data_IF_088647962059
#
_entry.id   IF_088647962059
#
_cell.length_a   1.000
_cell.length_b   1.000
_cell.length_c   1.000
_cell.angle_alpha   90.00
_cell.angle_beta   90.00
_cell.angle_gamma   90.00
#
_symmetry.space_group_name_H-M   'P 1'
#
loop_
_entity.id
_entity.type
_entity.pdbx_description
1 polymer ?
#
# COMPACT_ATOMS: atom_id res chain seq x y z
N UNK A 1 -5.58 -11.81 1.19
CA UNK A 1 -5.68 -11.00 -0.33
C UNK A 1 -4.89 -9.40 -0.51
N UNK A 2 -4.68 -8.74 0.73
CA UNK A 2 -4.79 -7.20 0.61
C UNK A 2 -3.28 -6.69 -0.44
N UNK A 3 -2.17 -7.34 0.11
CA UNK A 3 -0.84 -6.89 -0.60
C UNK A 3 -0.96 -7.47 -2.24
N UNK A 4 -2.02 -8.26 -2.60
CA UNK A 4 -2.13 -9.35 -4.13
C UNK A 4 -2.86 -7.56 -4.81
N UNK A 5 -4.44 -7.26 -3.72
CA UNK A 5 -5.27 -6.38 -4.14
C UNK A 5 -4.41 -5.10 -4.50
N UNK A 6 -3.39 -4.66 -3.39
CA UNK A 6 -3.04 -3.13 -3.57
C UNK A 6 -1.93 -3.15 -4.95
N UNK A 7 -1.06 -3.98 -5.32
CA UNK A 7 -0.45 -4.27 -6.38
C UNK A 7 -1.45 -4.58 -7.42
N UNK A 8 -2.31 -5.25 -7.62
CA UNK A 8 -3.40 -5.73 -9.09
C UNK A 8 -4.21 -3.64 -9.36
N UNK A 9 -4.40 -3.13 -7.86
CA UNK A 9 -4.62 -1.80 -7.65
C UNK A 9 -3.53 -0.94 -8.49
N UNK A 10 -2.16 -0.84 -7.75
CA UNK A 10 -1.84 -0.26 -8.29
C UNK A 10 -1.15 -0.30 -9.78
N UNK A 11 -1.04 -1.67 -10.80
CA UNK A 11 -1.16 -1.43 -11.61
C UNK A 11 -2.38 -1.12 -12.53
N UNK A 12 -3.54 -1.29 -12.30
CA UNK A 12 -4.87 -0.86 -12.55
C UNK A 12 -4.45 0.39 -12.78
N UNK A 13 -4.12 1.45 -12.28
CA UNK A 13 -3.54 2.90 -12.03
C UNK A 13 -2.69 3.04 -12.89
N UNK A 14 -1.66 2.61 -13.31
CA UNK A 14 -0.86 3.03 -14.22
C UNK A 14 -1.17 2.59 -15.60
N UNK A 15 -2.60 1.98 -16.02
CA UNK A 15 -3.03 1.82 -17.17
C UNK A 15 -3.23 3.68 -17.69
N UNK A 16 -3.70 4.14 -16.34
CA UNK A 16 -4.24 5.65 -16.56
C UNK A 16 -3.55 6.77 -16.48
N UNK A 17 -2.46 6.60 -15.56
CA UNK A 17 -1.55 7.11 -15.36
C UNK A 17 -0.60 7.53 -15.91
N UNK A 18 0.14 8.99 -17.06
CA UNK A 18 0.98 9.02 -17.70
C UNK A 18 2.69 8.80 -16.58
N UNK A 19 2.29 9.43 -15.54
CA UNK A 19 3.32 8.54 -14.07
C UNK A 19 3.52 7.96 -13.67
N UNK A 20 3.64 6.30 -14.00
CA UNK A 20 3.41 5.17 -13.56
C UNK A 20 4.24 5.22 -11.72
N UNK A 21 2.73 4.47 -11.40
CA UNK A 21 3.04 4.40 -10.00
C UNK A 21 4.41 2.85 -9.61
N UNK A 22 5.24 2.59 -8.67
CA UNK A 22 6.13 0.99 -8.70
C UNK A 22 4.71 0.39 -8.17
N UNK A 23 4.66 -1.17 -8.62
CA UNK A 23 3.44 -1.69 -7.99
C UNK A 23 4.04 -2.32 -6.72
N UNK A 24 5.12 -2.40 -6.06
CA UNK A 24 5.66 -2.76 -5.20
C UNK A 24 5.03 -1.72 -3.65
N UNK A 25 4.80 -0.19 -3.82
CA UNK A 25 4.31 0.59 -3.30
C UNK A 25 3.17 0.00 -2.96
N UNK A 26 2.29 -0.37 -4.36
CA UNK A 26 1.00 -1.02 -3.86
C UNK A 26 0.85 -2.03 -2.99
N UNK A 27 1.66 -2.79 -3.20
CA UNK A 27 1.79 -4.09 -1.65
C UNK A 27 2.04 -3.68 -0.41
N UNK A 28 2.52 -2.16 -0.33
CA UNK A 28 3.22 -1.94 0.77
C UNK A 28 1.69 -1.38 1.28
N UNK A 29 0.43 -0.98 1.08
CA UNK A 29 -0.76 -0.49 1.33
C UNK A 29 -1.65 -1.06 2.84
N UNK A 30 -0.89 -2.07 3.28
CA UNK A 30 -1.37 -3.28 4.47
C UNK A 30 -1.19 -2.63 5.79
N UNK A 31 -2.65 -2.59 6.42
CA UNK A 31 -2.10 -1.40 7.97
C UNK A 31 -0.54 -2.47 9.00
N UNK A 32 0.67 -2.99 7.88
CA UNK A 32 1.42 -3.34 8.75
C UNK A 32 2.14 -2.36 8.86
N UNK A 33 2.13 -1.20 10.11
CA UNK A 33 2.95 -0.30 10.12
C UNK A 33 3.99 -0.41 11.37
N UNK A 34 6.04 -0.14 10.97
CA UNK A 34 6.01 0.75 9.70
C UNK A 34 6.70 -0.68 8.81
N UNK A 35 6.64 -1.94 9.61
CA UNK A 35 6.99 -2.96 8.64
C UNK A 35 6.89 -3.40 7.14
N UNK A 36 5.75 -2.90 7.13
CA UNK A 36 5.27 -3.46 5.18
C UNK A 36 5.96 -2.55 4.33
N UNK A 37 6.01 -1.40 4.52
CA UNK A 37 6.94 -0.14 4.03
C UNK A 37 8.34 -0.32 4.12
N UNK A 38 9.14 -0.86 5.17
CA UNK A 38 10.59 -1.70 5.39
C UNK A 38 10.77 -2.91 4.02
N UNK A 39 10.07 -3.78 4.13
CA UNK A 39 9.94 -4.96 3.58
C UNK A 39 10.14 -4.56 2.27
N UNK A 40 9.13 -3.87 1.65
CA UNK A 40 9.16 -3.00 -0.01
C UNK A 40 10.14 -2.33 -0.25
N UNK A 41 10.88 -1.63 1.06
CA UNK A 41 12.65 -0.87 0.54
C UNK A 41 13.37 -2.12 0.68
N UNK A 42 13.36 -2.99 1.24
CA UNK A 42 14.75 -4.47 1.03
C UNK A 42 14.35 -5.01 -0.41
N UNK A 43 13.10 -5.35 -0.74
CA UNK A 43 12.69 -6.22 -2.22
C UNK A 43 13.07 -4.71 -3.07
N UNK A 44 12.67 -3.52 -3.09
CA UNK A 44 13.32 -2.94 -4.07
C UNK A 44 14.94 -2.64 -4.05
N UNK A 45 15.35 -2.45 -3.09
CA UNK A 45 16.97 -2.76 -2.92
C UNK A 45 17.58 -3.34 -3.41
N UNK A 46 16.73 -4.68 -3.49
CA UNK A 46 17.37 -6.24 -3.99
C UNK A 46 17.33 -5.83 -5.80
N UNK A 47 16.27 -5.64 -5.53
CA UNK A 47 16.13 -5.12 -7.46
C UNK A 47 16.84 -4.28 -7.97
N UNK A 48 17.29 -3.32 -6.88
CA UNK A 48 18.38 -1.89 -7.56
C UNK A 48 18.22 -0.81 -6.82
N UNK A 49 19.68 -1.22 -6.42
CA UNK A 49 20.30 -0.54 -5.17
C UNK A 49 19.95 1.17 -4.89
N UNK A 50 19.82 1.43 -6.22
CA UNK A 50 19.28 2.90 -6.38
C UNK A 50 18.00 3.44 -6.08
N UNK A 51 17.06 2.22 -5.94
CA UNK A 51 15.70 2.41 -6.14
C UNK A 51 15.21 2.48 -4.30
N UNK A 52 15.25 3.88 -3.65
CA UNK A 52 14.52 4.63 -2.40
C UNK A 52 13.19 4.46 -2.82
N UNK A 53 12.46 3.19 -2.40
CA UNK A 53 10.66 3.87 -2.34
C UNK A 53 10.10 3.74 -0.77
N UNK A 54 11.20 3.81 -0.10
CA UNK A 54 10.45 4.03 2.07
C UNK A 54 9.48 5.02 2.05
N UNK A 55 9.74 6.18 1.72
CA UNK A 55 9.09 7.50 1.85
C UNK A 55 8.12 6.79 1.00
N UNK A 56 7.68 6.83 -0.35
CA UNK A 56 6.29 6.68 -0.74
C UNK A 56 5.82 5.44 0.02
N UNK A 57 5.99 4.45 0.17
CA UNK A 57 5.91 2.81 0.56
C UNK A 57 5.12 3.41 2.02
N UNK A 58 5.86 3.89 2.83
CA UNK A 58 5.34 4.61 4.27
C UNK A 58 3.92 5.58 4.05
N UNK A 59 3.28 6.25 3.25
CA UNK A 59 2.21 6.71 2.48
C UNK A 59 1.35 5.60 2.43
N UNK A 60 1.75 4.95 1.77
CA UNK A 60 1.09 3.92 0.92
C UNK A 60 0.25 3.15 2.57
N UNK A 61 1.40 2.82 2.91
CA UNK A 61 0.92 2.00 4.58
C UNK A 61 0.28 2.47 5.70
N UNK A 62 0.18 3.89 5.85
CA UNK A 62 -0.59 4.46 6.33
C UNK A 62 -2.07 5.09 6.05
N UNK A 63 -2.26 5.30 4.60
CA UNK A 63 -3.24 4.62 4.02
C UNK A 63 -4.45 3.81 4.38
N UNK A 64 -3.60 2.60 4.45
CA UNK A 64 -3.98 0.91 5.19
C UNK A 64 -4.46 1.44 6.04
N UNK A 65 -3.91 2.10 7.35
CA UNK A 65 -4.68 2.03 8.10
C UNK A 65 -5.84 2.98 8.56
N UNK A 66 -5.67 4.31 7.75
CA UNK A 66 -7.03 5.54 7.87
C UNK A 66 -7.95 4.24 7.30
N UNK A 67 -7.99 3.35 6.25
CA UNK A 67 -9.16 2.58 5.21
C UNK A 67 -9.58 1.49 6.27
N UNK A 68 -8.55 1.14 7.16
CA UNK A 68 -9.25 0.18 7.88
C UNK A 68 -9.63 0.63 9.28
N UNK A 69 -9.30 1.72 9.85
CA UNK A 69 -10.67 2.63 10.84
C UNK A 69 -12.11 2.94 10.46
N UNK A 70 -11.69 3.16 8.72
CA UNK A 70 -13.05 3.70 8.26
C UNK A 70 -13.91 2.67 7.84
N UNK A 71 -13.12 1.73 7.76
CA UNK A 71 -14.03 -0.09 7.13
C UNK A 71 -14.45 -0.31 8.57
N UNK A 72 -13.80 -0.23 9.37
CA UNK A 72 -14.32 -0.71 11.04
C UNK A 72 -15.34 0.23 11.39
N UNK A 73 -15.23 1.38 11.20
CA UNK A 73 -16.39 2.63 11.70
C UNK A 73 -17.49 2.21 11.28
N UNK A 74 -17.56 1.96 9.33
CA UNK A 74 -18.78 1.61 8.74
C UNK A 74 -19.24 0.29 9.29
N UNK A 75 -18.92 -0.67 9.39
CA UNK A 75 -19.06 -1.72 9.72
C UNK A 75 -19.81 -1.74 10.89
N UNK A 76 -19.30 -1.27 12.30
CA UNK A 76 -20.08 -0.58 13.71
C UNK A 76 -21.37 -0.24 13.19
N UNK A 77 -21.27 1.17 12.32
CA UNK A 77 -22.40 1.52 12.19
C UNK A 77 -23.78 0.63 11.65
N UNK A 78 -23.13 0.19 10.62
CA UNK A 78 -24.35 -0.77 10.22
C UNK A 78 -25.13 -2.08 10.85
N UNK A 79 -24.04 -2.64 11.94
CA UNK A 79 -24.42 -4.04 12.48
C UNK A 79 -24.43 -3.45 13.81
N UNK A 80 -23.70 -2.91 14.42
CA UNK A 80 -23.87 -2.42 15.85
C UNK A 80 -24.74 -1.20 16.18
N UNK A 81 -25.23 -0.57 15.48
CA UNK A 81 -27.18 -0.09 15.53
C UNK A 81 -27.93 -0.90 15.96
#
# INVERSE_FOLDING_TARGET
MDSVGGVLFAKLLNLFRKDKINPMIGAAGISAFPMSSRVIQTMATDEDPQNFVLMYAVGANVSGQIGSVIAGGLLLSFFGA
#
